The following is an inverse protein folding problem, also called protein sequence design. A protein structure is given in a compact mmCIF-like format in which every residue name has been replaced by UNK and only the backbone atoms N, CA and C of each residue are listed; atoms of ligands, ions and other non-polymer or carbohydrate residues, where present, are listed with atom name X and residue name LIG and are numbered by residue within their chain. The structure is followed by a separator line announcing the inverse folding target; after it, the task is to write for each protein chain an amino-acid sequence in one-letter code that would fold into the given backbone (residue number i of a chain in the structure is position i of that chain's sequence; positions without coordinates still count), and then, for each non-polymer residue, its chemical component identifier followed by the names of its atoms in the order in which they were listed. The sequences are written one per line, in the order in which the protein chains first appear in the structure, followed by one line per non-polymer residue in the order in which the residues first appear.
data_IF_968167868350
#
_entry.id   IF_968167868350
#
_cell.length_a   1.000
_cell.length_b   1.000
_cell.length_c   1.000
_cell.angle_alpha   90.00
_cell.angle_beta   90.00
_cell.angle_gamma   90.00
#
_symmetry.space_group_name_H-M   'P 1'
#
loop_
_entity.id
_entity.type
_entity.pdbx_description
1 polymer ?
#
# COMPACT_ATOMS: atom_id res chain seq x y z
N UNK A 1 -19.98 14.20 4.24
CA UNK A 1 -20.01 15.01 2.98
C UNK A 1 -18.36 14.25 2.41
N UNK A 2 -17.67 14.34 3.02
CA UNK A 2 -16.02 14.02 2.84
C UNK A 2 -15.84 12.66 2.03
N UNK A 3 -16.35 11.72 2.78
CA UNK A 3 -16.07 10.62 1.58
C UNK A 3 -16.89 10.30 0.89
N UNK A 4 -18.24 11.00 0.46
CA UNK A 4 -19.26 11.19 -1.24
C UNK A 4 -17.99 11.70 -2.12
N UNK A 5 -17.72 12.76 -1.58
CA UNK A 5 -16.88 13.63 -2.58
C UNK A 5 -15.10 12.75 -2.93
N UNK A 6 -15.21 11.62 -2.24
CA UNK A 6 -13.59 10.63 -2.22
C UNK A 6 -14.37 9.27 -2.91
N UNK A 7 -15.94 9.36 -3.16
CA UNK A 7 -15.86 8.01 -3.86
C UNK A 7 -15.12 7.11 -4.76
N UNK A 8 -14.44 6.36 -4.75
CA UNK A 8 -14.12 5.43 -5.66
C UNK A 8 -14.83 4.35 -6.08
N UNK A 9 -15.02 4.62 -7.59
CA UNK A 9 -15.11 3.31 -8.35
C UNK A 9 -14.70 2.47 -7.60
N UNK A 10 -15.13 1.48 -7.81
CA UNK A 10 -14.55 -0.17 -7.29
C UNK A 10 -14.55 -1.06 -8.37
N UNK A 11 -14.39 -1.33 -9.68
CA UNK A 11 -13.71 -2.68 -10.48
C UNK A 11 -13.19 -3.57 -9.86
N UNK A 12 -13.76 -5.19 -9.78
CA UNK A 12 -13.10 -5.94 -9.87
C UNK A 12 -13.12 -6.77 -10.97
N UNK A 13 -12.65 -8.39 -10.69
CA UNK A 13 -12.82 -9.46 -12.25
C UNK A 13 -13.45 -10.52 -11.91
N UNK A 14 -14.27 -11.31 -12.23
CA UNK A 14 -15.11 -12.48 -11.47
C UNK A 14 -13.92 -13.75 -12.60
N UNK A 15 -14.40 -14.76 -12.19
CA UNK A 15 -13.56 -15.99 -12.65
C UNK A 15 -13.31 -15.70 -13.74
N UNK A 16 -14.84 -15.84 -14.55
CA UNK A 16 -14.59 -15.86 -16.01
C UNK A 16 -14.47 -14.80 -17.17
N UNK A 17 -13.02 -13.81 -16.33
CA UNK A 17 -12.79 -12.61 -16.87
C UNK A 17 -13.37 -11.37 -17.11
N UNK A 18 -14.81 -11.25 -16.65
CA UNK A 18 -15.65 -10.01 -16.60
C UNK A 18 -15.43 -8.86 -15.58
N UNK A 19 -15.17 -7.94 -16.24
CA UNK A 19 -15.08 -6.85 -15.02
C UNK A 19 -16.52 -6.15 -14.95
N UNK A 20 -16.69 -6.50 -13.46
CA UNK A 20 -18.03 -5.96 -12.66
C UNK A 20 -17.52 -4.89 -11.74
N UNK A 21 -18.59 -4.30 -11.66
CA UNK A 21 -18.56 -3.23 -10.10
C UNK A 21 -18.69 -3.20 -9.04
N UNK A 22 -18.05 -3.29 -8.10
CA UNK A 22 -17.90 -3.62 -6.48
C UNK A 22 -16.75 -4.28 -6.32
N UNK A 23 -16.46 -5.30 -5.26
CA UNK A 23 -15.58 -6.06 -5.58
C UNK A 23 -16.12 -7.65 -5.33
N UNK A 24 -17.08 -8.08 -6.00
CA UNK A 24 -17.52 -9.69 -6.12
C UNK A 24 -15.89 -10.62 -6.95
N UNK A 25 -15.41 -9.81 -7.40
CA UNK A 25 -14.43 -10.39 -7.77
C UNK A 25 -13.00 -11.02 -6.99
N UNK A 26 -13.46 -10.42 -6.19
CA UNK A 26 -12.23 -10.44 -4.65
C UNK A 26 -12.38 -11.63 -4.33
N UNK A 27 -11.25 -12.49 -3.84
CA UNK A 27 -11.52 -13.91 -3.15
C UNK A 27 -12.03 -13.65 -1.35
N UNK A 28 -13.14 -13.92 -1.16
CA UNK A 28 -13.40 -13.55 0.27
C UNK A 28 -12.61 -14.80 1.49
N UNK A 29 -11.55 -15.45 0.96
CA UNK A 29 -10.55 -15.87 1.58
C UNK A 29 -9.46 -15.96 1.48
N UNK A 30 -8.55 -15.77 2.76
CA UNK A 30 -7.01 -15.21 1.95
C UNK A 30 -5.75 -17.22 2.33
N UNK A 31 -4.97 -16.23 2.23
CA UNK A 31 -4.17 -15.35 1.75
C UNK A 31 -4.54 -14.59 0.35
N UNK A 32 -4.24 -12.77 0.72
CA UNK A 32 -4.38 -12.22 -0.24
C UNK A 32 -3.91 -11.00 -0.82
N UNK A 33 -2.89 -10.99 -1.53
CA UNK A 33 -2.14 -9.84 -1.52
C UNK A 33 -2.48 -8.92 -2.85
N UNK A 34 -3.04 -7.35 -1.77
CA UNK A 34 -3.58 -6.51 -2.88
C UNK A 34 -2.21 -5.75 -3.16
N UNK A 35 -1.41 -5.70 -4.37
CA UNK A 35 -1.09 -4.78 -4.78
C UNK A 35 -0.82 -3.48 -5.78
N UNK A 36 -1.06 -2.41 -4.80
CA UNK A 36 -1.91 -0.97 -5.30
C UNK A 36 -0.41 0.05 -5.66
N UNK A 37 -1.58 1.28 -6.14
CA UNK A 37 -0.64 2.61 -6.26
C UNK A 37 -1.50 3.49 -5.39
N UNK A 38 -0.66 4.59 -5.05
CA UNK A 38 -0.96 5.60 -4.04
C UNK A 38 -1.45 7.10 -4.69
N UNK A 39 -2.89 6.66 -5.09
CA UNK A 39 -3.40 7.91 -6.16
C UNK A 39 -3.22 9.14 -5.42
N UNK A 40 -3.48 9.32 -4.07
CA UNK A 40 -4.50 10.76 -3.52
C UNK A 40 -3.54 10.86 -2.08
N UNK A 41 -2.29 10.46 -2.25
CA UNK A 41 -1.56 10.98 -0.90
C UNK A 41 -1.76 9.68 0.25
N UNK A 42 -2.53 8.36 0.03
CA UNK A 42 -3.62 7.90 0.98
C UNK A 42 -4.72 8.00 1.30
N UNK A 43 -5.28 9.12 1.01
CA UNK A 43 -6.94 9.95 1.03
C UNK A 43 -7.86 8.52 0.77
N UNK A 44 -7.26 7.55 -0.28
CA UNK A 44 -8.20 6.98 -0.72
C UNK A 44 -7.77 5.54 -0.17
N UNK A 45 -7.57 5.38 0.71
CA UNK A 45 -7.54 4.34 1.82
C UNK A 45 -8.79 3.82 2.45
N UNK A 46 -9.26 5.76 3.14
CA UNK A 46 -10.50 5.25 3.80
C UNK A 46 -11.71 5.22 3.37
N UNK A 47 -11.91 5.55 2.15
CA UNK A 47 -12.94 4.50 1.22
C UNK A 47 -12.71 3.39 1.20
N UNK A 48 -11.53 2.85 0.69
CA UNK A 48 -10.84 1.82 0.31
C UNK A 48 -11.39 0.84 1.18
N UNK A 49 -10.80 0.91 2.48
CA UNK A 49 -10.65 -0.16 3.66
C UNK A 49 -12.30 -0.45 3.93
N UNK A 50 -13.23 0.91 4.19
CA UNK A 50 -14.44 0.88 4.46
C UNK A 50 -15.19 -0.16 3.69
N UNK A 51 -15.20 0.13 1.98
CA UNK A 51 -15.59 -0.92 1.27
C UNK A 51 -15.57 -2.36 1.55
N UNK A 52 -14.08 -2.62 1.82
CA UNK A 52 -13.92 -3.96 1.81
C UNK A 52 -14.35 -4.54 2.94
N UNK A 53 -14.14 -4.06 4.42
CA UNK A 53 -15.13 -4.38 5.62
C UNK A 53 -16.84 -4.44 5.06
N UNK A 54 -17.16 -3.14 4.76
CA UNK A 54 -18.90 -3.09 4.72
C UNK A 54 -19.44 -4.05 3.56
N UNK A 55 -18.94 -4.41 2.55
CA UNK A 55 -19.31 -4.95 1.29
C UNK A 55 -19.16 -6.46 1.26
N UNK A 56 -17.66 -7.06 1.94
CA UNK A 56 -17.17 -7.88 1.61
C UNK A 56 -17.29 -8.33 3.41
N UNK A 57 -16.78 -7.74 4.65
CA UNK A 57 -16.62 -8.26 5.95
C UNK A 57 -15.54 -8.67 5.84
N UNK A 58 -14.20 -8.34 4.42
CA UNK A 58 -12.69 -7.67 4.68
C UNK A 58 -12.35 -7.28 5.22
N UNK A 59 -11.22 -7.46 6.05
CA UNK A 59 -10.50 -6.65 6.88
C UNK A 59 -8.92 -6.76 6.22
N UNK A 60 -8.86 -5.28 5.85
CA UNK A 60 -8.01 -5.19 4.71
C UNK A 60 -6.74 -4.79 5.75
N UNK A 61 -5.57 -5.33 5.96
CA UNK A 61 -3.99 -5.13 6.76
C UNK A 61 -3.11 -4.20 5.57
N UNK A 62 -2.97 -2.80 6.29
CA UNK A 62 -2.09 -2.04 5.44
C UNK A 62 -0.41 -2.22 5.88
N UNK A 63 0.58 -2.43 5.03
CA UNK A 63 2.03 -2.21 5.47
C UNK A 63 2.20 -1.17 5.25
N UNK A 64 2.66 -0.23 6.70
CA UNK A 64 2.99 0.92 6.59
C UNK A 64 4.49 1.06 7.42
N UNK A 65 4.32 2.49 6.63
CA UNK A 65 5.91 2.56 6.92
C UNK A 65 6.54 2.98 8.53
N UNK A 66 6.96 2.10 9.20
CA UNK A 66 7.34 2.15 10.88
C UNK A 66 7.40 3.70 11.25
N UNK A 67 7.98 4.82 10.73
CA UNK A 67 7.70 6.24 11.75
C UNK A 67 5.85 6.40 11.97
N UNK A 68 5.37 5.68 11.24
CA UNK A 68 3.75 6.08 11.56
C UNK A 68 3.34 5.24 12.96
N UNK A 69 4.13 4.63 13.67
CA UNK A 69 4.30 4.11 14.35
C UNK A 69 5.47 4.34 15.34
N UNK A 70 6.08 5.60 15.52
CA UNK A 70 6.50 5.93 16.51
C UNK A 70 5.72 7.02 17.59
N UNK A 71 5.44 6.52 19.12
CA UNK A 71 4.57 7.03 19.76
C UNK A 71 5.60 8.61 20.57
N UNK A 72 5.43 9.74 20.33
CA UNK A 72 5.94 11.25 20.45
C UNK A 72 5.77 10.72 21.83
N UNK A 73 7.19 10.35 22.92
CA UNK A 73 7.47 10.46 24.37
C UNK A 73 6.64 11.87 25.40
N UNK A 74 6.71 13.12 24.36
CA UNK A 74 6.76 14.37 24.77
C UNK A 74 5.52 15.14 24.33
N UNK A 75 4.48 14.55 25.45
CA UNK A 75 3.20 15.45 24.95
C UNK A 75 2.47 14.27 25.99
N UNK A 76 2.36 14.91 27.21
CA UNK A 76 1.05 14.57 28.44
C UNK A 76 -0.23 14.73 28.24
N UNK A 77 -0.68 15.86 27.21
CA UNK A 77 -1.84 16.43 26.80
C UNK A 77 -2.38 16.03 25.38
N UNK A 78 -2.61 14.97 25.10
CA UNK A 78 -2.82 14.23 23.80
C UNK A 78 -3.74 15.12 23.04
N UNK A 79 -3.29 15.75 21.59
CA UNK A 79 -4.26 16.68 20.96
C UNK A 79 -5.09 14.66 20.49
N UNK A 80 -6.48 15.57 20.39
CA UNK A 80 -7.49 14.61 19.45
C UNK A 80 -6.98 13.66 18.52
N UNK A 81 -6.61 12.36 19.03
CA UNK A 81 -5.93 11.73 17.82
C UNK A 81 -5.04 11.78 16.69
N UNK A 82 -3.73 11.61 17.08
CA UNK A 82 -2.91 11.31 16.08
C UNK A 82 -3.16 10.44 15.20
N UNK A 83 -2.72 11.33 13.58
CA UNK A 83 -3.59 10.85 12.73
C UNK A 83 -2.47 9.25 12.57
N UNK A 84 -1.36 8.86 13.01
CA UNK A 84 -0.89 7.64 13.27
C UNK A 84 -1.62 6.86 14.07
N UNK A 85 -2.45 6.97 15.02
CA UNK A 85 -3.55 6.04 15.70
C UNK A 85 -4.73 5.61 15.25
N UNK A 86 -4.60 6.61 14.21
CA UNK A 86 -5.88 5.80 13.53
C UNK A 86 -5.34 4.94 12.27
N UNK A 87 -3.86 4.90 11.78
CA UNK A 87 -3.64 3.84 10.59
C UNK A 87 -3.26 2.63 12.03
N UNK A 88 -3.43 2.52 12.92
CA UNK A 88 -2.94 1.45 13.61
C UNK A 88 -4.49 0.54 13.87
N UNK A 89 -5.42 1.64 14.30
CA UNK A 89 -7.01 1.09 14.70
C UNK A 89 -7.10 0.36 13.21
N UNK A 90 -7.15 1.12 12.03
CA UNK A 90 -7.91 0.84 10.67
C UNK A 90 -6.61 -0.79 10.36
N UNK A 91 -5.79 -1.28 11.46
CA UNK A 91 -5.26 -2.36 11.04
C UNK A 91 -3.73 -2.76 10.16
N UNK A 92 -3.09 -1.34 10.44
CA UNK A 92 -2.26 -0.95 9.26
C UNK A 92 -0.72 -1.83 10.62
N UNK A 93 -0.02 -2.32 9.88
CA UNK A 93 1.34 -3.49 10.35
C UNK A 93 2.74 -2.71 9.96
N UNK A 94 3.74 -2.30 10.55
CA UNK A 94 5.05 -1.81 10.32
C UNK A 94 5.54 -2.78 9.18
N UNK A 95 5.94 -2.33 7.72
CA UNK A 95 6.37 -2.91 6.81
C UNK A 95 7.64 -3.80 7.33
N UNK A 96 7.55 -4.70 6.94
CA UNK A 96 8.67 -5.93 7.00
C UNK A 96 8.55 -6.66 6.42
N UNK A 97 9.59 -7.98 5.90
CA UNK A 97 9.38 -8.90 5.76
C UNK A 97 8.59 -10.48 6.35
N UNK A 98 9.17 -9.99 7.93
CA UNK A 98 8.66 -11.21 8.71
C UNK A 98 7.01 -10.44 9.34
N UNK A 99 6.84 -9.46 9.09
CA UNK A 99 5.27 -9.08 9.11
C UNK A 99 4.56 -9.28 7.91
N UNK A 100 4.83 -9.25 7.03
CA UNK A 100 4.18 -9.76 6.13
C UNK A 100 4.24 -11.26 5.98
N UNK A 101 5.26 -12.02 5.90
CA UNK A 101 5.12 -13.62 5.96
C UNK A 101 3.89 -13.84 7.21
N UNK A 102 3.73 -13.25 8.38
CA UNK A 102 3.11 -14.25 9.40
C UNK A 102 1.45 -13.70 8.64
N UNK A 103 1.42 -12.37 8.58
CA UNK A 103 0.26 -11.86 7.58
C UNK A 103 -0.46 -12.82 6.87
N UNK A 104 0.14 -12.88 5.87
CA UNK A 104 -0.08 -14.57 4.89
C UNK A 104 -0.42 -15.87 5.50
N UNK A 105 0.99 -15.93 6.64
CA UNK A 105 0.35 -16.86 6.82
C UNK A 105 -0.76 -17.15 7.86
N UNK A 106 -1.02 -15.95 9.07
CA UNK A 106 -2.70 -16.46 9.20
C UNK A 106 -4.15 -15.96 8.07
N UNK A 107 -3.13 -16.03 6.88
CA UNK A 107 -4.52 -16.35 5.97
C UNK A 107 -5.05 -14.60 5.37
N UNK A 108 -4.39 -13.76 5.82
CA UNK A 108 -4.81 -12.26 6.04
C UNK A 108 -5.46 -11.33 4.65
N UNK A 109 -5.67 -10.82 4.31
CA UNK A 109 -6.10 -9.89 3.04
C UNK A 109 -4.86 -8.25 3.85
N UNK A 110 -3.45 -8.83 2.70
CA UNK A 110 -2.77 -7.61 2.58
C UNK A 110 -2.69 -6.45 1.46
N UNK A 111 -2.62 -5.29 2.08
CA UNK A 111 -2.35 -4.22 0.82
C UNK A 111 -0.99 -3.78 1.30
N UNK A 112 0.09 -3.56 0.11
CA UNK A 112 0.96 -3.51 -0.28
C UNK A 112 0.99 -2.04 -1.39
N UNK A 113 1.78 -0.68 -1.40
CA UNK A 113 1.91 0.15 -1.84
C UNK A 113 3.34 0.12 -2.31
N UNK A 114 3.94 -0.53 -3.74
CA UNK A 114 5.29 -0.91 -3.58
C UNK A 114 5.89 1.19 -4.10
N UNK A 115 5.68 1.63 -4.15
CA UNK A 115 6.34 2.94 -4.19
C UNK A 115 6.43 3.99 -3.12
N UNK A 116 5.90 3.56 -2.11
CA UNK A 116 6.04 3.79 -0.77
C UNK A 116 5.80 5.29 -0.48
N UNK A 117 6.27 5.73 0.44
CA UNK A 117 6.38 7.31 0.87
C UNK A 117 6.66 8.05 -0.94
N UNK A 118 7.58 7.89 -1.44
CA UNK A 118 7.53 8.61 -3.09
C UNK A 118 6.50 8.71 -3.73
N UNK A 119 6.02 7.76 -3.60
CA UNK A 119 4.99 7.42 -4.43
C UNK A 119 3.62 8.23 -3.74
N UNK A 120 3.44 8.16 -2.41
CA UNK A 120 2.26 8.45 -1.39
C UNK A 120 2.61 10.04 -1.52
N UNK A 121 3.64 10.77 -1.84
CA UNK A 121 4.18 11.95 -1.66
C UNK A 121 4.01 12.66 -3.41
N UNK A 122 3.51 11.88 -4.21
CA UNK A 122 3.70 12.27 -5.72
C UNK A 122 5.21 12.58 -5.92
N UNK A 123 6.10 12.17 -5.56
CA UNK A 123 7.51 12.83 -5.33
C UNK A 123 8.25 12.15 -6.41
N UNK A 124 8.62 12.83 -7.73
CA UNK A 124 9.39 12.53 -8.85
C UNK A 124 10.67 13.19 -8.69
N UNK A 125 11.75 12.00 -7.86
CA UNK A 125 12.96 12.34 -8.15
C UNK A 125 13.75 10.69 -7.91
N UNK A 126 15.14 10.40 -9.00
CA UNK A 126 15.51 10.67 -9.78
C UNK A 126 15.67 9.66 -10.89
N UNK A 127 14.99 10.29 -12.13
CA UNK A 127 15.35 9.78 -13.30
C UNK A 127 16.80 10.62 -13.70
N UNK A 128 16.94 11.51 -13.45
CA UNK A 128 17.46 12.22 -14.21
C UNK A 128 19.22 12.39 -13.35
N UNK A 129 19.21 11.80 -12.15
CA UNK A 129 20.35 11.17 -11.85
C UNK A 129 20.05 9.71 -11.57
N UNK A 130 19.60 9.06 -11.85
CA UNK A 130 19.76 7.74 -12.22
C UNK A 130 20.96 7.12 -13.07
N UNK A 131 22.36 6.54 -12.69
CA UNK A 131 23.28 6.77 -13.34
C UNK A 131 22.86 5.55 -14.38
N UNK A 132 21.97 4.44 -14.21
CA UNK A 132 21.53 3.61 -15.34
C UNK A 132 19.82 3.54 -16.06
N UNK A 133 19.84 4.97 -16.14
CA UNK A 133 18.31 5.53 -16.78
C UNK A 133 18.08 4.89 -17.40
N UNK A 134 19.05 4.40 -18.52
CA UNK A 134 19.00 4.54 -19.75
C UNK A 134 19.43 3.05 -20.46
N UNK A 135 18.77 2.52 -21.43
CA UNK A 135 19.98 1.01 -22.11
C UNK A 135 21.32 1.11 -22.00
N UNK A 136 21.24 1.84 -22.21
CA UNK A 136 23.29 2.08 -22.90
C UNK A 136 24.17 2.26 -21.78
N UNK A 137 23.47 3.17 -20.60
CA UNK A 137 24.26 3.29 -19.63
C UNK A 137 24.41 1.95 -18.43
N UNK A 138 22.90 1.06 -18.80
CA UNK A 138 22.92 -0.50 -18.53
C UNK A 138 24.10 -1.14 -19.11
N UNK A 139 23.97 -0.91 -20.39
CA UNK A 139 24.86 -1.60 -21.29
C UNK A 139 26.43 -1.48 -20.79
N UNK A 140 26.80 -0.07 -20.44
CA UNK A 140 28.11 0.26 -20.51
C UNK A 140 28.55 -0.23 -19.36
N UNK A 141 27.65 -0.42 -18.22
CA UNK A 141 28.21 -0.77 -16.78
C UNK A 141 27.97 -2.73 -16.81
N UNK A 142 27.64 -3.00 -17.25
CA UNK A 142 27.32 -4.66 -17.41
C UNK A 142 28.74 -4.99 -18.40
N UNK A 143 29.38 -4.02 -19.49
CA UNK A 143 30.54 -4.12 -20.07
C UNK A 143 31.92 -4.18 -19.24
N UNK A 144 31.50 -3.03 -18.23
CA UNK A 144 32.80 -2.60 -17.61
C UNK A 144 32.84 -3.66 -16.57
N UNK A 145 31.74 -4.32 -15.22
CA UNK A 145 31.57 -4.74 -14.48
C UNK A 145 31.12 -6.23 -14.23
N UNK A 146 30.57 -6.60 -15.29
CA UNK A 146 29.75 -8.17 -15.53
C UNK A 146 31.08 -9.02 -15.53
N UNK A 147 32.69 -8.98 -15.12
CA UNK A 147 33.58 -9.74 -15.52
C UNK A 147 33.53 -10.55 -14.24
N UNK A 148 32.70 -10.70 -13.63
CA UNK A 148 32.84 -11.78 -12.18
C UNK A 148 31.98 -12.65 -11.98
N UNK A 149 31.40 -13.41 -13.50
CA UNK A 149 31.62 -14.95 -13.17
C UNK A 149 32.48 -15.89 -13.31
#
# INVERSE_FOLDING_TARGET
MFLLAMSSAMLSTLEDGKIVRGLAGIPSEGPVLFVGYHMLMGFELAPMVSNFLLERNIFLRGLARRVLFIRTKKERLLPPLSQFDTFREMGAVPVSGTSLYKLLASKAHVLLYTGGDREASHRKEKRETDPYRNILARLSYQATDGSNF
#
